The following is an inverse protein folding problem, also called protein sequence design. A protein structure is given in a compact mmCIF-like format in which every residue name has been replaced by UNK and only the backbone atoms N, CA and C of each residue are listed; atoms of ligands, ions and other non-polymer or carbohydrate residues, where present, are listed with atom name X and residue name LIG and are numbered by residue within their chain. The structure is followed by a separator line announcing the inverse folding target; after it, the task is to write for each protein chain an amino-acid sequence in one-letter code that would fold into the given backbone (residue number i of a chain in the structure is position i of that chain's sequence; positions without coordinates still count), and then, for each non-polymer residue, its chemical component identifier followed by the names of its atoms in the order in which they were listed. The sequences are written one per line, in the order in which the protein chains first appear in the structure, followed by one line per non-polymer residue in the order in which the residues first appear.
data_IF_648987522474
#
_entry.id   IF_648987522474
#
_cell.length_a   1.000
_cell.length_b   1.000
_cell.length_c   1.000
_cell.angle_alpha   90.00
_cell.angle_beta   90.00
_cell.angle_gamma   90.00
#
_symmetry.space_group_name_H-M   'P 1'
#
loop_
_entity.id
_entity.type
_entity.pdbx_description
1 polymer ?
#
# COMPACT_ATOMS: atom_id res chain seq x y z
N UNK A 1 -1.69 -5.22 20.88
CA UNK A 1 -1.01 -4.20 20.14
C UNK A 1 0.20 -5.54 19.19
N UNK A 2 0.61 -5.39 18.31
CA UNK A 2 1.66 -5.67 17.76
C UNK A 2 2.51 -5.23 16.94
N UNK A 3 3.38 -3.95 16.59
CA UNK A 3 3.31 -3.43 15.59
C UNK A 3 4.57 -4.04 14.43
N UNK A 4 4.85 -3.46 13.59
CA UNK A 4 5.76 -4.45 12.63
C UNK A 4 5.53 -3.58 11.17
N UNK A 5 6.91 -3.76 10.49
CA UNK A 5 7.36 -3.55 9.40
C UNK A 5 7.09 -4.92 8.44
N UNK A 6 6.45 -4.14 7.53
CA UNK A 6 6.14 -5.29 6.15
C UNK A 6 6.31 -4.68 4.78
N UNK A 7 6.52 -5.27 3.76
CA UNK A 7 6.07 -4.33 2.44
C UNK A 7 5.32 -5.62 1.85
N UNK A 8 4.46 -4.35 0.97
CA UNK A 8 3.42 -4.97 -0.02
C UNK A 8 3.92 -4.18 -1.40
N UNK A 9 3.55 -5.17 -2.39
CA UNK A 9 3.43 -4.80 -3.92
C UNK A 9 2.59 -3.47 -3.94
N UNK A 10 3.27 -2.73 -4.98
CA UNK A 10 2.53 -1.26 -5.76
C UNK A 10 2.21 -2.13 -7.20
N UNK A 11 1.30 -2.65 -7.51
CA UNK A 11 0.33 -2.73 -8.90
C UNK A 11 -0.06 -2.22 -9.87
N UNK A 12 0.22 -0.73 -9.21
CA UNK A 12 -0.04 0.67 -10.01
C UNK A 12 1.07 0.73 -11.03
N UNK A 13 0.91 1.44 -12.30
CA UNK A 13 1.54 1.57 -13.55
C UNK A 13 1.88 3.00 -13.03
N UNK A 14 1.28 3.61 -12.79
CA UNK A 14 2.12 5.23 -12.72
C UNK A 14 2.45 5.88 -11.37
N UNK A 15 3.34 6.48 -11.27
CA UNK A 15 3.97 7.34 -10.68
C UNK A 15 2.67 7.65 -9.58
N UNK A 16 1.74 8.16 -10.27
CA UNK A 16 0.54 9.14 -9.10
C UNK A 16 -0.49 8.04 -8.28
N UNK A 17 -0.49 6.45 -9.29
CA UNK A 17 -1.10 5.78 -8.14
C UNK A 17 -0.49 4.76 -7.56
N UNK A 18 0.62 4.56 -7.35
CA UNK A 18 1.87 4.37 -6.42
C UNK A 18 1.57 5.47 -5.34
N UNK A 19 0.99 6.66 -5.32
CA UNK A 19 1.52 7.55 -4.17
C UNK A 19 0.33 7.31 -3.65
N UNK A 20 -1.09 7.15 -4.37
CA UNK A 20 -2.42 7.02 -4.18
C UNK A 20 -2.72 5.93 -3.63
N UNK A 21 -1.81 5.13 -4.17
CA UNK A 21 -2.08 3.80 -2.91
C UNK A 21 -1.26 3.86 -1.75
N UNK A 22 -0.18 4.46 -1.57
CA UNK A 22 0.68 4.19 -0.46
C UNK A 22 -0.66 5.79 0.26
N UNK A 23 -0.75 6.67 0.05
CA UNK A 23 -1.49 7.45 0.99
C UNK A 23 -2.76 6.82 1.29
N UNK A 24 -3.48 5.96 0.43
CA UNK A 24 -4.99 5.30 1.38
C UNK A 24 -4.38 4.20 1.92
N UNK A 25 -3.38 3.51 2.01
CA UNK A 25 -2.64 2.93 3.28
C UNK A 25 -2.68 3.62 4.19
N UNK A 26 -1.53 4.80 3.99
CA UNK A 26 -1.86 5.65 5.34
C UNK A 26 -3.04 6.09 5.96
N UNK A 27 -3.84 6.25 5.37
CA UNK A 27 -5.23 6.71 5.69
C UNK A 27 -6.09 5.66 6.30
N UNK A 28 -5.57 4.51 5.87
CA UNK A 28 -6.37 3.34 6.96
C UNK A 28 -6.11 2.97 8.33
N UNK A 29 -7.10 3.24 9.54
CA UNK A 29 -6.61 3.42 10.96
C UNK A 29 -5.44 2.22 11.16
N UNK A 30 -4.31 2.64 11.64
CA UNK A 30 -3.52 1.62 12.29
C UNK A 30 -2.23 1.51 11.41
N UNK A 31 -2.36 1.99 10.41
CA UNK A 31 -0.95 2.21 8.88
C UNK A 31 -0.55 3.07 9.09
N UNK A 32 0.85 3.26 9.01
CA UNK A 32 1.31 4.64 8.00
C UNK A 32 2.40 3.85 6.83
N UNK A 33 2.19 4.61 5.55
CA UNK A 33 3.28 4.11 4.30
C UNK A 33 4.87 4.91 5.27
N UNK A 34 5.98 3.88 4.84
CA UNK A 34 7.29 4.23 5.58
C UNK A 34 7.82 4.92 3.85
N UNK A 35 8.00 4.03 3.10
CA UNK A 35 8.45 4.10 2.00
C UNK A 35 7.91 3.68 0.71
N UNK A 36 8.23 4.47 -0.43
CA UNK A 36 7.71 4.34 -1.95
C UNK A 36 8.94 4.33 -2.13
N UNK A 37 9.38 2.42 -2.63
CA UNK A 37 10.54 2.23 -3.23
C UNK A 37 10.34 2.51 -4.91
N UNK A 38 11.52 3.28 -5.75
CA UNK A 38 11.33 3.43 -7.17
C UNK A 38 11.58 2.38 -7.86
N UNK A 39 12.31 1.08 -8.19
CA UNK A 39 13.00 0.20 -8.43
C UNK A 39 12.82 -0.97 -8.51
N UNK A 40 11.76 -1.39 -7.41
CA UNK A 40 10.96 -2.44 -7.43
C UNK A 40 9.45 -2.54 -6.92
N UNK A 41 8.96 -1.54 -7.29
CA UNK A 41 7.70 -1.15 -6.90
C UNK A 41 6.93 -1.88 -5.39
N UNK A 42 7.67 -1.80 -4.86
CA UNK A 42 7.11 -2.13 -3.88
C UNK A 42 6.95 -0.66 -2.54
N UNK A 43 5.96 -0.82 -1.64
CA UNK A 43 5.89 -0.45 -0.51
C UNK A 43 6.38 -0.87 0.96
N UNK A 44 6.81 0.07 1.58
CA UNK A 44 7.09 -0.39 3.30
C UNK A 44 6.12 0.15 4.07
N UNK A 45 5.37 -0.56 4.91
CA UNK A 45 4.23 0.12 5.50
C UNK A 45 4.73 -0.39 6.73
N UNK A 46 4.33 0.31 7.92
CA UNK A 46 4.12 -0.05 9.57
C UNK A 46 2.97 -0.18 10.06
N UNK A 47 2.94 -1.23 10.60
CA UNK A 47 0.97 -1.26 11.05
C UNK A 47 1.38 -1.69 12.60
N UNK A 48 -0.08 -1.25 13.72
CA UNK A 48 0.12 -1.77 14.57
C UNK A 48 -0.48 -2.92 15.16
N UNK A 49 -1.31 -3.51 14.56
CA UNK A 49 -1.77 -4.61 13.96
C UNK A 49 -1.58 -5.85 12.49
N UNK A 50 -0.90 -7.07 13.69
CA UNK A 50 -0.83 -8.00 11.86
C UNK A 50 -1.69 -8.15 10.65
N UNK A 51 -3.07 -7.72 11.16
CA UNK A 51 -4.38 -8.03 10.71
C UNK A 51 -4.14 -7.07 9.25
N UNK A 52 -3.70 -6.18 9.74
CA UNK A 52 -3.57 -4.95 9.04
C UNK A 52 -2.49 -5.72 7.58
N UNK A 53 -1.58 -6.04 7.90
CA UNK A 53 -0.61 -6.79 6.86
C UNK A 53 -1.66 -8.08 5.50
N UNK A 54 -2.32 -8.93 6.34
CA UNK A 54 -2.83 -9.76 5.78
C UNK A 54 -4.18 -8.90 4.98
N UNK A 55 -4.76 -7.80 5.07
CA UNK A 55 -5.70 -7.05 4.04
C UNK A 55 -5.15 -6.76 3.00
N UNK A 56 -3.83 -5.63 3.66
CA UNK A 56 -2.94 -5.58 2.07
C UNK A 56 -2.58 -6.09 1.46
N UNK A 57 -2.59 -7.46 1.97
CA UNK A 57 -1.81 -8.76 1.16
C UNK A 57 -3.61 -8.91 0.29
N UNK A 58 -4.41 -9.06 0.82
CA UNK A 58 -5.58 -8.98 -0.14
C UNK A 58 -5.80 -8.43 -1.03
N UNK A 59 -4.90 -7.14 -1.22
CA UNK A 59 -4.75 -6.42 -2.24
C UNK A 59 -6.49 -5.79 -3.01
N UNK A 60 -7.52 -5.58 -1.95
CA UNK A 60 -8.09 -4.98 -2.13
C UNK A 60 -8.45 -3.27 -2.61
N UNK A 61 -7.23 -2.71 -1.56
CA UNK A 61 -7.29 -1.37 -1.57
C UNK A 61 -6.28 -1.42 -3.30
N UNK A 62 -5.67 -2.21 -3.42
CA UNK A 62 -4.69 -1.84 -4.46
C UNK A 62 -5.61 -2.08 -5.98
N UNK A 63 -6.17 -2.94 -5.95
CA UNK A 63 -7.35 -3.41 -6.78
C UNK A 63 -8.21 -1.89 -7.46
N UNK A 64 -8.44 -0.93 -6.17
CA UNK A 64 -9.48 0.13 -6.67
C UNK A 64 -8.38 1.34 -6.70
N UNK A 65 -7.12 1.30 -6.34
CA UNK A 65 -6.15 2.24 -6.76
C UNK A 65 -5.69 2.14 -8.14
N UNK A 66 -5.60 0.85 -8.77
CA UNK A 66 -5.26 0.45 -10.70
C UNK A 66 -6.56 0.59 -10.99
N UNK A 67 -7.88 0.49 -10.51
CA UNK A 67 -9.29 1.07 -11.49
C UNK A 67 -9.13 2.57 -11.68
N UNK A 68 -8.61 3.08 -10.32
CA UNK A 68 -8.43 4.49 -10.37
C UNK A 68 -7.79 5.20 -11.23
N UNK A 69 -6.58 4.62 -11.82
CA UNK A 69 -5.43 4.69 -12.79
C UNK A 69 -6.52 5.14 -14.11
N UNK A 70 -7.15 4.08 -14.64
CA UNK A 70 -7.91 4.07 -15.93
C UNK A 70 -6.80 3.03 -16.43
N UNK A 71 -6.85 3.23 -18.08
CA UNK A 71 -5.83 2.78 -19.00
C UNK A 71 -5.17 3.38 -19.44
N UNK A 72 -3.74 3.21 -18.53
CA UNK A 72 -2.76 3.94 -19.24
C UNK A 72 -1.85 2.94 -19.38
#
# INVERSE_FOLDING_TARGET
IRPGMFEVQATQRTRVGRVTYGNSITLTPGTVTTRLRSDDDRLEVHALLPEAAEDLRGGAMARRVCWLEGQQ
#
